data_IF_037503419920
#
_entry.id   IF_037503419920
#
_cell.length_a   1.000
_cell.length_b   1.000
_cell.length_c   1.000
_cell.angle_alpha   90.00
_cell.angle_beta   90.00
_cell.angle_gamma   90.00
#
_symmetry.space_group_name_H-M   'P 1'
#
loop_
_entity.id
_entity.type
_entity.pdbx_description
1 polymer ?
#
# COMPACT_ATOMS: atom_id res chain seq x y z
N UNK A 1 -25.55 -34.39 -13.39
CA UNK A 1 -24.56 -34.65 -13.99
C UNK A 1 -23.90 -32.95 -14.14
N UNK A 2 -22.69 -32.83 -13.27
CA UNK A 2 -22.21 -31.29 -13.72
C UNK A 2 -20.43 -31.53 -14.38
N UNK A 3 -20.98 -30.80 -15.40
CA UNK A 3 -19.54 -30.22 -16.57
C UNK A 3 -19.57 -29.10 -15.68
N UNK A 4 -18.46 -28.95 -14.03
CA UNK A 4 -17.93 -27.85 -14.04
C UNK A 4 -16.50 -28.12 -15.46
N UNK A 5 -16.83 -26.83 -16.74
CA UNK A 5 -15.79 -26.59 -17.51
C UNK A 5 -14.85 -25.66 -16.41
N UNK A 6 -13.88 -26.60 -16.37
CA UNK A 6 -12.73 -25.91 -16.26
C UNK A 6 -12.61 -25.08 -17.36
N UNK A 7 -12.59 -23.79 -17.25
CA UNK A 7 -11.91 -22.64 -18.14
C UNK A 7 -10.12 -22.73 -17.74
N UNK A 8 -9.66 -23.74 -18.96
CA UNK A 8 -8.37 -24.00 -19.33
C UNK A 8 -8.34 -22.28 -19.45
N UNK A 9 -7.51 -21.26 -18.64
CA UNK A 9 -6.76 -20.48 -18.61
C UNK A 9 -6.11 -20.67 -20.27
N UNK A 10 -6.13 -20.14 -21.19
CA UNK A 10 -5.13 -20.35 -22.55
C UNK A 10 -3.10 -19.58 -21.53
N UNK A 11 -2.90 -20.90 -21.28
CA UNK A 11 -1.81 -20.77 -20.51
C UNK A 11 -0.37 -19.72 -21.04
N UNK A 12 -0.86 -18.94 -21.72
CA UNK A 12 0.08 -18.14 -23.01
C UNK A 12 0.50 -16.66 -22.53
N UNK A 13 0.49 -16.25 -21.44
CA UNK A 13 0.71 -15.24 -20.66
C UNK A 13 0.69 -14.98 -19.32
N UNK A 14 2.23 -15.48 -18.36
CA UNK A 14 2.49 -15.64 -17.01
C UNK A 14 2.69 -13.92 -16.95
N UNK A 15 2.37 -13.56 -15.94
CA UNK A 15 2.37 -12.27 -15.65
C UNK A 15 2.51 -12.36 -13.77
N UNK A 16 3.82 -12.04 -12.93
CA UNK A 16 3.79 -12.73 -11.97
C UNK A 16 3.21 -10.94 -10.96
N UNK A 17 3.41 -10.45 -11.55
CA UNK A 17 2.67 -8.91 -10.98
C UNK A 17 1.02 -9.23 -10.84
N UNK A 18 0.59 -9.53 -10.90
CA UNK A 18 -1.00 -9.95 -11.03
C UNK A 18 -1.20 -11.70 -10.92
N UNK A 19 -2.05 -11.16 -9.55
CA UNK A 19 -2.63 -12.57 -8.68
C UNK A 19 -3.22 -13.56 -9.89
N UNK A 20 -3.18 -14.90 -9.38
CA UNK A 20 -4.05 -15.77 -10.70
C UNK A 20 -5.41 -15.96 -10.33
N UNK A 21 -5.97 -15.23 -8.93
CA UNK A 21 -7.33 -15.11 -8.96
C UNK A 21 -7.96 -14.07 -9.13
N UNK A 22 -7.05 -12.95 -9.76
CA UNK A 22 -7.74 -11.95 -10.58
C UNK A 22 -7.26 -11.81 -12.27
N UNK A 23 -6.87 -13.35 -12.42
CA UNK A 23 -6.88 -13.03 -13.47
C UNK A 23 -8.26 -13.06 -14.98
N UNK A 24 -9.40 -13.77 -14.51
CA UNK A 24 -10.87 -14.14 -14.80
C UNK A 24 -10.80 -12.22 -15.64
N UNK A 25 -10.60 -11.30 -14.47
CA UNK A 25 -10.68 -9.59 -14.98
C UNK A 25 -10.09 -9.02 -16.24
N UNK A 26 -9.19 -10.22 -16.22
CA UNK A 26 -8.48 -9.25 -17.91
C UNK A 26 -8.48 -10.66 -19.24
N UNK A 27 -9.51 -11.52 -18.98
CA UNK A 27 -9.72 -12.24 -19.92
C UNK A 27 -9.86 -11.31 -21.23
N UNK A 28 -9.47 -11.22 -22.29
CA UNK A 28 -9.74 -10.55 -23.69
C UNK A 28 -7.67 -9.69 -23.54
N UNK A 29 -7.42 -9.17 -22.54
CA UNK A 29 -6.06 -8.30 -22.39
C UNK A 29 -4.66 -9.63 -22.70
N UNK A 30 -4.92 -10.74 -22.85
CA UNK A 30 -3.67 -11.15 -22.60
C UNK A 30 -2.53 -10.56 -23.78
N UNK A 31 -2.36 -10.36 -24.91
CA UNK A 31 -0.76 -9.02 -25.24
C UNK A 31 -0.85 -8.34 -24.50
N UNK A 32 -1.77 -7.67 -23.36
CA UNK A 32 -1.29 -6.64 -22.57
C UNK A 32 -0.74 -7.04 -21.59
N UNK A 33 -0.87 -8.21 -21.38
CA UNK A 33 -0.32 -8.12 -20.03
C UNK A 33 1.21 -8.99 -20.33
N UNK A 34 1.98 -9.19 -20.95
CA UNK A 34 3.13 -9.42 -21.74
C UNK A 34 3.77 -7.61 -21.42
N UNK A 35 3.02 -6.53 -21.89
CA UNK A 35 3.62 -5.01 -21.34
C UNK A 35 3.66 -5.01 -20.08
N UNK A 36 2.56 -5.33 -19.12
CA UNK A 36 2.83 -5.34 -17.75
C UNK A 36 3.99 -6.06 -17.22
N UNK A 37 4.31 -7.24 -17.65
CA UNK A 37 5.16 -8.17 -17.11
C UNK A 37 6.37 -7.75 -17.83
N UNK A 38 6.95 -7.20 -18.93
CA UNK A 38 8.03 -6.85 -19.25
C UNK A 38 8.60 -5.30 -18.25
N UNK A 39 7.15 -4.52 -18.19
CA UNK A 39 8.04 -3.09 -17.40
C UNK A 39 7.86 -3.54 -15.79
N UNK A 40 7.71 -5.04 -15.14
CA UNK A 40 7.93 -5.39 -13.75
C UNK A 40 9.54 -5.60 -13.79
N UNK A 41 9.69 -6.50 -14.65
CA UNK A 41 11.04 -6.71 -15.08
C UNK A 41 12.05 -6.07 -15.46
N UNK A 42 11.60 -4.81 -16.00
CA UNK A 42 12.55 -3.66 -15.83
C UNK A 42 12.64 -2.67 -14.62
N UNK A 43 11.55 -2.56 -13.77
CA UNK A 43 11.49 -2.53 -12.90
C UNK A 43 12.32 -3.19 -11.84
N UNK A 44 11.95 -4.51 -11.41
CA UNK A 44 12.99 -5.12 -11.41
C UNK A 44 14.39 -5.22 -11.46
N UNK A 45 14.57 -5.16 -12.29
CA UNK A 45 16.18 -5.22 -12.90
C UNK A 45 16.76 -3.75 -12.56
N UNK A 46 15.98 -2.43 -12.40
CA UNK A 46 16.40 -1.37 -11.77
C UNK A 46 16.76 -0.92 -10.46
N UNK A 47 15.85 -1.88 -9.76
CA UNK A 47 15.98 -1.78 -8.02
C UNK A 47 16.61 -2.89 -7.63
N UNK A 48 17.01 -3.76 -8.78
CA UNK A 48 18.15 -4.76 -8.02
C UNK A 48 19.80 -3.90 -7.88
N UNK A 49 19.91 -3.96 -6.25
CA UNK A 49 21.39 -3.23 -5.93
C UNK A 49 20.47 -1.60 -5.27
N UNK A 50 19.79 -1.24 -5.33
CA UNK A 50 18.92 -0.27 -4.51
C UNK A 50 19.35 -0.43 -3.05
N UNK A 51 19.95 0.60 -2.10
CA UNK A 51 19.90 0.45 -0.42
C UNK A 51 18.94 0.36 0.20
N UNK A 52 18.65 -1.00 0.69
CA UNK A 52 17.43 -1.19 1.71
C UNK A 52 17.54 -0.86 3.11
N UNK A 53 18.74 -0.89 3.48
CA UNK A 53 18.48 -1.18 4.92
C UNK A 53 18.87 0.77 5.59
N UNK A 54 18.33 1.07 6.53
CA UNK A 54 18.26 2.35 6.70
C UNK A 54 17.46 3.20 6.12
N UNK A 55 16.64 2.09 4.89
CA UNK A 55 15.60 3.43 4.18
C UNK A 55 14.61 4.07 4.77
N UNK A 56 13.94 5.04 4.67
CA UNK A 56 13.09 5.99 4.96
C UNK A 56 11.74 5.65 4.14
N UNK A 57 10.62 5.34 5.05
CA UNK A 57 9.14 5.24 4.39
C UNK A 57 9.23 5.49 3.02
N UNK A 58 9.12 7.18 2.80
CA UNK A 58 9.04 7.79 1.55
C UNK A 58 10.20 7.10 0.53
N UNK A 59 10.77 7.09 0.91
CA UNK A 59 12.47 6.49 -0.41
C UNK A 59 11.04 4.98 -0.84
N UNK A 60 10.58 4.02 0.00
CA UNK A 60 10.36 2.88 0.06
C UNK A 60 9.19 2.95 -1.08
N UNK A 61 8.22 3.75 -0.73
CA UNK A 61 6.90 4.30 -1.34
C UNK A 61 6.79 4.90 -2.79
N UNK A 62 7.70 5.74 -2.82
CA UNK A 62 8.67 6.53 -4.22
C UNK A 62 8.63 5.29 -5.06
N UNK A 63 9.76 4.20 -4.57
CA UNK A 63 9.96 2.99 -5.39
C UNK A 63 9.18 2.57 -5.44
N UNK A 64 7.91 1.94 -5.12
CA UNK A 64 6.41 1.16 -5.35
C UNK A 64 5.81 2.19 -6.06
N UNK A 65 5.91 3.02 -5.97
CA UNK A 65 5.03 4.71 -6.92
C UNK A 65 5.50 4.48 -8.19
N UNK A 66 6.90 4.32 -8.44
CA UNK A 66 7.98 4.18 -9.54
C UNK A 66 7.08 2.77 -10.37
N UNK A 67 7.17 1.70 -9.66
CA UNK A 67 6.55 0.64 -10.42
C UNK A 67 4.95 0.53 -10.76
N UNK A 68 4.18 1.36 -10.25
CA UNK A 68 3.20 1.55 -10.25
C UNK A 68 2.72 2.44 -11.50
N UNK A 69 3.64 3.83 -11.51
CA UNK A 69 3.90 4.59 -12.74
C UNK A 69 4.07 3.58 -14.16
N UNK A 70 5.12 2.90 -13.60
CA UNK A 70 5.50 2.00 -15.14
C UNK A 70 4.74 1.07 -15.83
N UNK A 71 3.93 0.80 -14.78
CA UNK A 71 2.81 0.04 -14.91
C UNK A 71 1.45 0.95 -16.07
N UNK A 72 1.37 1.86 -15.71
CA UNK A 72 0.27 2.59 -16.10
C UNK A 72 0.60 3.22 -17.14
N UNK A 73 2.41 3.51 -17.50
CA UNK A 73 2.84 3.89 -19.05
C UNK A 73 2.81 2.69 -20.20
N UNK A 74 2.95 1.22 -19.62
CA UNK A 74 3.10 0.34 -20.37
C UNK A 74 1.55 -0.30 -20.81
N UNK A 75 0.84 0.37 -20.04
CA UNK A 75 -0.73 0.35 -20.18
C UNK A 75 -1.31 1.33 -21.10
N UNK A 76 -0.50 2.44 -21.41
CA UNK A 76 -1.16 3.77 -21.45
C UNK A 76 -2.01 3.73 -23.18
N UNK A 77 -1.45 2.66 -23.79
CA UNK A 77 -2.52 2.73 -25.30
C UNK A 77 -4.15 1.65 -24.88
N UNK A 78 -4.30 1.16 -23.83
CA UNK A 78 -5.61 0.92 -23.46
C UNK A 78 -6.22 1.34 -21.53
N UNK A 79 -7.03 2.34 -21.72
CA UNK A 79 -7.39 2.86 -20.76
C UNK A 79 -7.55 1.80 -19.73
N UNK A 80 -9.00 0.99 -20.20
CA UNK A 80 -9.89 0.22 -19.50
C UNK A 80 -8.96 -0.93 -18.69
N UNK A 81 -8.00 -1.38 -19.60
CA UNK A 81 -7.00 -2.07 -19.13
C UNK A 81 -5.98 -1.77 -18.15
N UNK A 82 -5.65 -0.40 -18.38
CA UNK A 82 -4.57 0.27 -17.25
C UNK A 82 -5.58 0.63 -15.68
N UNK A 83 -7.09 0.90 -15.81
CA UNK A 83 -7.29 0.73 -14.95
C UNK A 83 -7.50 -0.03 -13.99
N UNK A 84 -8.05 -1.23 -14.69
CA UNK A 84 -8.13 -2.51 -14.08
C UNK A 84 -7.17 -3.08 -13.30
N UNK A 85 -5.95 -2.79 -14.61
CA UNK A 85 -4.26 -3.56 -13.13
C UNK A 85 -4.30 -2.53 -11.97
N UNK A 86 -4.11 -0.80 -12.32
CA UNK A 86 -3.67 -0.31 -11.14
C UNK A 86 -4.70 -0.73 -9.90
N UNK A 87 -6.02 -0.76 -10.15
CA UNK A 87 -6.91 -1.32 -9.17
C UNK A 87 -5.99 -2.35 -8.41
N UNK A 88 -5.85 -3.56 -9.24
CA UNK A 88 -5.96 -5.11 -8.85
C UNK A 88 -4.68 -4.69 -8.39
N UNK A 89 -3.42 -4.01 -8.59
CA UNK A 89 -2.26 -3.71 -7.84
C UNK A 89 -2.29 -3.42 -6.53
N UNK A 90 -3.24 -2.16 -6.97
CA UNK A 90 -2.99 -1.40 -5.34
C UNK A 90 -4.16 -1.67 -4.26
N UNK A 91 -5.20 -2.41 -4.86
CA UNK A 91 -5.91 -3.21 -3.86
C UNK A 91 -4.89 -4.56 -3.01
N UNK A 92 -4.23 -5.44 -3.94
CA UNK A 92 -3.41 -6.30 -3.54
C UNK A 92 -2.31 -6.32 -2.59
N UNK A 93 -1.57 -4.49 -2.75
CA UNK A 93 -0.16 -3.79 -1.78
C UNK A 93 -0.95 -3.61 -0.68
N UNK A 94 -1.80 -2.86 -0.62
CA UNK A 94 -3.37 -2.53 0.46
C UNK A 94 -3.09 -4.21 1.45
N UNK A 95 -4.01 -4.96 0.77
CA UNK A 95 -4.38 -6.44 1.55
C UNK A 95 -3.11 -6.73 1.77
N UNK A 96 -1.66 -7.11 1.11
CA UNK A 96 -0.47 -7.63 1.41
C UNK A 96 0.03 -6.69 2.73
N UNK A 97 -0.51 -5.16 3.21
CA UNK A 97 0.25 -4.58 3.82
C UNK A 97 -0.30 -4.94 5.32
N UNK A 98 -2.21 -5.00 4.60
CA UNK A 98 -2.47 -4.99 6.25
C UNK A 98 -2.26 -6.53 7.29
N UNK A 99 -2.68 -7.60 5.61
CA UNK A 99 -1.78 -9.31 6.57
C UNK A 99 -0.63 -8.93 7.22
N UNK A 100 0.41 -8.13 6.81
CA UNK A 100 1.67 -7.81 6.94
C UNK A 100 1.73 -7.10 8.70
N UNK A 101 0.77 -6.33 9.10
CA UNK A 101 0.65 -5.77 10.31
C UNK A 101 0.19 -6.67 11.38
N UNK A 102 -1.50 -7.44 10.79
CA UNK A 102 -2.06 -8.06 11.73
C UNK A 102 -0.69 -9.98 12.03
N UNK A 103 -0.59 -10.05 11.16
CA UNK A 103 0.84 -10.91 11.76
C UNK A 103 1.83 -10.35 12.07
N UNK A 104 2.59 -9.29 12.16
CA UNK A 104 3.48 -8.47 13.13
C UNK A 104 2.50 -8.57 14.81
N UNK A 105 1.36 -8.42 14.86
CA UNK A 105 0.40 -8.17 15.98
C UNK A 105 0.31 -9.38 16.68
N UNK A 106 0.09 -10.69 15.85
CA UNK A 106 0.07 -11.65 16.60
C UNK A 106 1.50 -12.23 17.41
N UNK A 107 2.23 -11.76 16.40
CA UNK A 107 3.38 -12.13 17.49
C UNK A 107 3.71 -11.16 18.99
N UNK A 108 3.20 -9.83 18.57
CA UNK A 108 3.80 -8.62 19.79
C UNK A 108 4.38 -7.62 19.18
N UNK A 109 4.58 -7.80 17.86
CA UNK A 109 5.66 -6.50 18.07
C UNK A 109 5.18 -5.38 17.46
N UNK A 110 3.30 -5.26 17.37
CA UNK A 110 2.57 -3.79 17.75
C UNK A 110 1.78 -4.30 17.90
N UNK A 111 1.73 -3.27 19.08
CA UNK A 111 0.85 -3.07 20.30
C UNK A 111 -0.89 -2.47 19.27
N UNK A 112 -2.28 -2.59 19.78
CA UNK A 112 -3.31 -2.37 19.17
C UNK A 112 -3.70 -1.00 18.86
N UNK A 113 -2.88 0.04 19.51
CA UNK A 113 -2.26 1.63 18.95
C UNK A 113 -1.85 1.45 17.94
N UNK A 114 -0.99 0.85 17.15
CA UNK A 114 0.16 0.69 16.42
C UNK A 114 -0.55 -0.35 15.44
N UNK A 115 -1.27 -1.03 15.45
CA UNK A 115 -2.08 -1.55 14.12
C UNK A 115 -2.63 -0.96 13.82
N UNK A 116 -3.73 0.15 14.73
CA UNK A 116 -4.21 0.73 14.31
C UNK A 116 -4.20 2.02 13.12
N UNK A 117 -3.21 2.85 13.69
CA UNK A 117 -2.47 3.73 13.24
C UNK A 117 -2.06 3.13 11.57
N UNK A 118 -1.50 1.53 11.77
CA UNK A 118 -0.74 1.50 10.03
C UNK A 118 -1.96 1.09 9.23
N UNK A 119 -3.24 0.41 9.88
CA UNK A 119 -4.14 -0.05 8.73
C UNK A 119 -4.77 0.96 8.28
N UNK A 120 -4.89 1.77 9.27
CA UNK A 120 -5.36 3.55 8.79
C UNK A 120 -4.58 3.90 7.82
N UNK A 121 -3.20 4.16 7.97
CA UNK A 121 -2.36 4.73 6.89
C UNK A 121 -2.50 3.94 5.34
N UNK A 122 -2.07 2.37 5.86
CA UNK A 122 -2.18 1.81 4.32
C UNK A 122 -3.16 1.51 3.83
N UNK A 123 -4.46 1.66 4.36
CA UNK A 123 -5.83 1.53 3.64
C UNK A 123 -6.66 3.09 2.85
N UNK A 124 -5.54 4.05 3.45
CA UNK A 124 -5.52 5.35 2.43
C UNK A 124 -4.72 5.53 1.64
N UNK A 125 -3.43 4.74 1.68
CA UNK A 125 -2.31 5.16 0.51
C UNK A 125 -3.12 4.86 -1.26
N UNK A 126 -2.43 6.02 -1.71
CA UNK A 126 -2.97 5.94 -3.39
C UNK A 126 -1.42 5.85 -4.20
N UNK A 127 -0.87 4.00 -3.37
CA UNK A 127 0.25 4.20 -4.68
C UNK A 127 1.05 4.38 -6.27
N UNK A 128 0.06 5.59 -6.26
CA UNK A 128 -0.32 6.04 -7.60
C UNK A 128 0.13 7.51 -7.91
N UNK A 129 -0.07 8.07 -6.41
CA UNK A 129 0.23 9.46 -6.36
C UNK A 129 1.87 9.76 -5.30
N UNK A 130 2.01 11.43 -5.51
CA UNK A 130 2.89 11.58 -4.73
C UNK A 130 2.52 11.56 -3.16
N UNK A 131 3.40 11.22 -2.17
CA UNK A 131 2.96 10.65 -0.72
C UNK A 131 4.19 11.14 -0.03
N UNK A 132 3.55 11.86 1.39
CA UNK A 132 3.86 12.60 2.40
C UNK A 132 3.63 11.91 3.13
N UNK A 133 4.77 11.00 4.04
CA UNK A 133 4.75 10.10 4.74
C UNK A 133 3.65 10.57 6.36
N UNK A 134 5.07 11.55 6.84
CA UNK A 134 4.37 12.02 8.25
C UNK A 134 2.73 12.61 7.93
N UNK A 135 2.59 13.42 6.73
CA UNK A 135 1.05 13.72 6.58
C UNK A 135 0.27 12.73 6.40
N UNK A 136 0.38 11.70 6.01
CA UNK A 136 -0.72 10.67 6.02
C UNK A 136 -0.55 10.17 7.01
N UNK A 137 0.30 9.70 8.30
CA UNK A 137 0.32 9.25 9.37
C UNK A 137 0.01 9.98 10.62
N UNK A 138 -0.34 11.26 10.13
CA UNK A 138 -0.92 12.23 11.16
C UNK A 138 -2.02 12.20 10.87
N UNK A 139 -3.07 12.12 9.74
CA UNK A 139 -4.08 11.91 9.48
C UNK A 139 -4.69 10.82 9.73
N UNK A 140 -3.55 9.36 9.65
CA UNK A 140 -4.29 8.12 10.60
C UNK A 140 -4.40 8.04 11.77
N UNK A 141 -3.68 8.59 12.53
CA UNK A 141 -3.30 8.86 13.64
C UNK A 141 -5.02 9.60 14.30
N UNK A 142 -5.40 10.58 13.37
CA UNK A 142 -6.82 11.36 13.93
C UNK A 142 -7.89 10.82 13.42
N UNK A 143 -7.73 9.77 12.67
CA UNK A 143 -8.82 8.94 12.47
C UNK A 143 -9.18 7.92 13.31
N UNK A 144 -7.84 7.31 13.73
CA UNK A 144 -7.56 6.46 14.99
C UNK A 144 -8.13 6.75 16.34
N UNK A 145 -8.35 7.98 16.51
CA UNK A 145 -8.79 8.77 17.78
C UNK A 145 -9.81 8.95 17.32
N UNK A 146 -10.66 9.41 16.20
CA UNK A 146 -11.73 9.77 16.66
C UNK A 146 -12.70 8.21 15.98
N UNK A 147 -12.38 6.94 16.19
CA UNK A 147 -12.68 5.79 15.88
C UNK A 147 -12.48 5.06 17.51
N UNK A 148 -12.06 5.37 18.26
CA UNK A 148 -11.54 4.50 19.41
C UNK A 148 -12.29 5.91 20.07
N UNK A 149 -12.68 7.29 19.87
CA UNK A 149 -13.55 8.35 20.58
C UNK A 149 -14.81 7.90 20.76
N UNK A 150 -15.78 7.43 20.16
CA UNK A 150 -16.55 7.05 19.68
C UNK A 150 -17.56 8.28 19.89
N UNK A 151 -18.00 9.60 19.51
CA UNK A 151 -18.73 10.33 19.27
C UNK A 151 -18.67 11.75 20.13
N UNK A 152 -17.45 12.05 19.88
CA UNK A 152 -16.88 13.70 20.15
C UNK A 152 -15.99 14.66 19.64
N UNK A 153 -15.41 14.42 18.33
CA UNK A 153 -14.78 15.04 17.74
C UNK A 153 -15.30 16.65 17.04
N UNK A 154 -16.85 16.56 16.44
CA UNK A 154 -17.14 17.62 15.99
C UNK A 154 -17.68 18.51 17.08
N UNK A 155 -17.72 18.18 18.23
CA UNK A 155 -17.69 19.32 19.42
C UNK A 155 -16.20 19.48 19.84
N UNK A 156 -15.01 19.04 19.67
CA UNK A 156 -13.45 19.56 19.82
C UNK A 156 -13.23 20.16 18.50
N UNK A 157 -13.53 19.80 17.39
CA UNK A 157 -13.03 20.60 16.32
C UNK A 157 -13.71 22.10 16.34
N UNK A 158 -14.61 22.60 16.32
CA UNK A 158 -15.29 23.69 17.25
C UNK A 158 -14.90 24.42 18.14
N UNK A 159 -14.10 23.73 19.46
CA UNK A 159 -13.42 24.03 20.33
C UNK A 159 -12.28 24.41 19.84
N UNK A 160 -11.47 23.79 18.78
CA UNK A 160 -9.70 24.27 18.53
C UNK A 160 -10.22 25.37 18.02
N UNK A 161 -10.92 25.48 16.85
CA UNK A 161 -10.84 26.85 16.18
C UNK A 161 -11.30 27.80 17.13
N UNK A 162 -11.76 27.81 18.32
CA UNK A 162 -12.02 28.67 19.81
C UNK A 162 -10.43 29.07 20.02
N UNK A 163 -9.85 28.00 19.89
CA UNK A 163 -8.62 27.82 20.90
C UNK A 163 -7.45 28.39 19.80
N UNK A 164 -7.61 28.11 18.93
CA UNK A 164 -6.80 29.23 17.76
C UNK A 164 -6.39 30.77 17.90
N UNK A 165 -7.51 31.12 18.76
CA UNK A 165 -7.30 32.76 19.08
C UNK A 165 -6.41 32.54 20.19
N UNK A 166 -6.68 31.92 21.19
CA UNK A 166 -5.79 32.14 22.49
C UNK A 166 -4.37 30.77 22.22
N UNK A 167 -3.23 31.79 22.10
CA UNK A 167 -1.97 30.75 22.24
C UNK A 167 -1.70 30.50 23.52
N UNK A 168 -1.71 28.87 23.29
CA UNK A 168 -1.21 28.16 24.30
C UNK A 168 -0.31 26.72 24.17
N UNK A 169 0.94 27.33 23.98
CA UNK A 169 1.84 26.24 24.37
C UNK A 169 2.02 25.05 25.10
N UNK A 170 1.40 23.54 24.44
CA UNK A 170 2.24 22.01 25.19
C UNK A 170 1.07 21.08 25.15
N UNK A 171 1.02 19.98 23.76
CA UNK A 171 0.51 18.99 23.57
C UNK A 171 1.32 18.38 22.20
N UNK A 172 2.69 18.78 22.23
CA UNK A 172 3.59 18.60 21.00
C UNK A 172 4.07 17.39 21.02
N UNK A 173 4.81 16.87 22.21
CA UNK A 173 5.83 15.83 22.18
C UNK A 173 5.31 14.84 22.35
N UNK A 174 4.28 14.57 22.86
CA UNK A 174 3.73 12.90 22.83
C UNK A 174 2.88 12.47 21.30
N UNK A 175 2.23 13.40 20.37
CA UNK A 175 2.48 12.89 19.05
C UNK A 175 3.40 12.82 18.20
N UNK A 176 4.85 13.79 18.90
CA UNK A 176 5.49 13.31 17.74
C UNK A 176 6.56 11.94 17.86
N UNK A 177 6.73 11.63 19.21
CA UNK A 177 7.44 10.17 19.44
C UNK A 177 6.47 9.40 19.28
N UNK A 178 4.96 9.18 18.79
CA UNK A 178 3.96 8.39 18.14
C UNK A 178 4.44 7.94 16.47
N UNK A 179 4.33 9.60 15.48
CA UNK A 179 4.28 9.61 14.62
C UNK A 179 5.95 9.12 14.08
N UNK A 180 7.12 9.71 14.90
CA UNK A 180 8.37 8.95 14.98
C UNK A 180 7.88 7.07 14.99
N UNK A 181 7.49 6.57 15.98
CA UNK A 181 7.14 5.32 16.01
C UNK A 181 6.45 4.94 14.62
N UNK A 182 5.10 5.46 14.26
CA UNK A 182 4.78 4.82 13.13
C UNK A 182 5.24 5.30 11.65
N UNK A 183 6.27 5.81 11.79
CA UNK A 183 6.87 6.52 10.76
C UNK A 183 7.87 4.62 10.36
N UNK A 184 8.56 5.25 10.98
CA UNK A 184 9.54 3.56 11.64
C UNK A 184 8.89 2.24 11.30
N UNK A 185 8.07 1.56 11.78
CA UNK A 185 7.09 0.34 11.39
C UNK A 185 6.38 0.67 10.06
N UNK A 186 5.77 1.59 9.60
CA UNK A 186 5.24 2.07 8.88
C UNK A 186 6.68 1.63 7.09
N UNK A 187 7.72 2.42 7.39
CA UNK A 187 9.35 1.46 6.74
C UNK A 187 9.15 0.37 6.79
N UNK A 188 9.28 -0.57 8.26
CA UNK A 188 9.27 -1.88 8.51
C UNK A 188 8.13 -2.71 7.48
N UNK A 189 6.73 -2.23 7.27
CA UNK A 189 6.14 -2.97 6.73
C UNK A 189 6.09 -2.83 5.06
N UNK A 190 6.68 -1.43 4.60
CA UNK A 190 6.90 -1.30 3.21
C UNK A 190 7.95 -2.18 2.65
N UNK A 191 9.14 -2.22 3.64
CA UNK A 191 10.14 -2.83 3.52
C UNK A 191 9.70 -4.36 3.09
N UNK A 192 8.87 -4.76 4.06
CA UNK A 192 8.57 -6.36 3.64
C UNK A 192 7.64 -6.63 1.99
N UNK A 193 7.29 -5.51 1.77
CA UNK A 193 6.37 -5.45 0.68
C UNK A 193 6.94 -5.36 -0.77
N UNK A 194 7.93 -4.00 -0.39
CA UNK A 194 9.30 -4.41 -1.12
C UNK A 194 10.12 -5.41 -1.58
N UNK A 195 10.70 -5.95 -0.84
CA UNK A 195 11.71 -7.19 -1.21
C UNK A 195 10.71 -8.49 -1.76
N UNK A 196 9.17 -8.44 -1.20
CA UNK A 196 8.28 -9.22 -2.06
C UNK A 196 8.20 -9.06 -3.66
N UNK A 197 7.84 -7.43 -3.82
CA UNK A 197 7.95 -7.40 -5.31
C UNK A 197 9.29 -7.46 -5.70
N UNK A 198 10.54 -7.67 -5.59
CA UNK A 198 11.73 -7.77 -5.98
C UNK A 198 11.90 -9.51 -6.06
N UNK A 199 10.76 -10.75 -5.44
CA UNK A 199 10.61 -11.59 -5.75
C UNK A 199 9.94 -11.84 -7.42
N UNK A 200 10.61 -13.00 -7.86
CA UNK A 200 9.99 -13.46 -9.14
C UNK A 200 8.65 -13.65 -8.90
N UNK A 201 7.80 -14.27 -7.39
CA UNK A 201 6.42 -14.84 -7.51
C UNK A 201 6.44 -13.44 -6.21
N UNK A 202 5.70 -12.20 -6.24
CA UNK A 202 5.57 -11.42 -5.08
C UNK A 202 4.11 -11.80 -4.08
N UNK A 203 3.92 -12.47 -4.54
CA UNK A 203 2.17 -13.36 -3.89
C UNK A 203 2.31 -14.48 -3.10
N UNK A 204 3.76 -15.28 -3.88
CA UNK A 204 3.97 -16.58 -2.55
C UNK A 204 2.76 -17.87 -3.14
N UNK A 205 2.70 -17.52 -4.43
CA UNK A 205 1.72 -18.52 -4.92
C UNK A 205 2.44 -20.27 -5.40
N UNK A 206 4.01 -20.07 -5.46
CA UNK A 206 4.19 -21.41 -5.46
C UNK A 206 5.35 -22.15 -4.29
#
# INVERSE_FOLDING_TARGET
>A
MAHRKDEHMSMQVWCPLIPPDEYPKLNGYENELDKVSNAYDDWQAFMRGKPFIETDVGVMLDRIRMLMMGIGVACAQDRDFAEIVQSILSENLRRTAIELIDRLSDTGQFDGQMVGILTNFFSRIKFTRDLYPREEIEKAIADYKEEEGGMTLLSSLKRAAAEARSGGKSADGGNETVIQAALSEAASVTKRIYLRLLSPDPWGIQ
#
